data_IF_600221737864
#
_entry.id   IF_600221737864
#
_cell.length_a   1.000
_cell.length_b   1.000
_cell.length_c   1.000
_cell.angle_alpha   90.00
_cell.angle_beta   90.00
_cell.angle_gamma   90.00
#
_symmetry.space_group_name_H-M   'P 1'
#
loop_
_entity.id
_entity.type
_entity.pdbx_description
1 polymer ?
#
# COMPACT_ATOMS: atom_id res chain seq x y z
N UNK A 1 -7.40 -28.15 -16.56
CA UNK A 1 -7.92 -29.66 -17.05
C UNK A 1 -8.44 -28.95 -18.87
N UNK A 2 -8.06 -29.55 -19.82
CA UNK A 2 -8.52 -29.37 -20.82
C UNK A 2 -9.42 -30.50 -21.59
N UNK A 3 -10.82 -30.10 -21.48
CA UNK A 3 -12.25 -30.62 -21.65
C UNK A 3 -12.14 -30.98 -22.85
N UNK A 4 -12.13 -32.32 -23.48
CA UNK A 4 -12.24 -32.82 -24.93
C UNK A 4 -13.76 -32.74 -25.04
N UNK A 5 -14.20 -32.41 -26.35
CA UNK A 5 -15.82 -31.90 -26.68
C UNK A 5 -15.69 -33.37 -26.73
N UNK A 6 -17.48 -33.25 -25.56
CA UNK A 6 -17.91 -35.10 -25.67
C UNK A 6 -17.71 -35.49 -24.59
N UNK A 7 -16.94 -35.25 -23.82
CA UNK A 7 -16.83 -35.90 -21.73
C UNK A 7 -18.36 -34.77 -21.41
N UNK A 8 -19.41 -35.83 -20.96
CA UNK A 8 -20.58 -35.62 -19.99
C UNK A 8 -19.90 -34.93 -18.61
N UNK A 9 -20.36 -34.20 -17.51
CA UNK A 9 -19.99 -33.94 -16.49
C UNK A 9 -21.01 -34.24 -15.61
N UNK A 10 -21.14 -34.95 -14.96
CA UNK A 10 -21.82 -35.68 -13.84
C UNK A 10 -22.10 -34.54 -12.45
N UNK A 11 -23.19 -33.72 -12.56
CA UNK A 11 -22.97 -32.18 -11.58
C UNK A 11 -24.07 -33.13 -10.24
N UNK A 12 -23.82 -33.20 -9.28
CA UNK A 12 -24.81 -33.43 -7.87
C UNK A 12 -25.25 -31.99 -7.53
N UNK A 13 -26.66 -32.61 -6.88
CA UNK A 13 -27.13 -31.24 -6.20
C UNK A 13 -28.08 -31.85 -4.52
N UNK A 14 -28.05 -30.96 -3.58
CA UNK A 14 -28.28 -31.45 -2.12
C UNK A 14 -29.71 -31.73 -2.35
N UNK A 15 -30.40 -30.99 -2.84
CA UNK A 15 -31.68 -31.56 -3.45
C UNK A 15 -32.04 -31.47 -4.33
N UNK A 16 -33.42 -32.38 -4.92
CA UNK A 16 -33.90 -32.00 -6.19
C UNK A 16 -34.83 -31.18 -6.85
N UNK A 17 -35.39 -30.39 -5.82
CA UNK A 17 -35.89 -28.87 -6.60
C UNK A 17 -34.07 -28.10 -6.82
N UNK A 18 -33.11 -27.92 -6.07
CA UNK A 18 -32.12 -27.36 -6.67
C UNK A 18 -31.61 -27.68 -8.19
N UNK A 19 -31.28 -29.44 -8.04
CA UNK A 19 -31.20 -29.82 -9.14
C UNK A 19 -32.35 -29.50 -10.58
N UNK A 20 -33.75 -29.18 -10.24
CA UNK A 20 -34.33 -29.05 -11.02
C UNK A 20 -34.45 -27.45 -11.62
N UNK A 21 -33.96 -26.47 -10.43
CA UNK A 21 -33.82 -25.54 -10.89
C UNK A 21 -32.55 -25.13 -11.96
N UNK A 22 -31.59 -25.43 -11.11
CA UNK A 22 -30.10 -25.90 -11.90
C UNK A 22 -30.77 -26.15 -13.54
N UNK A 23 -30.65 -27.32 -13.72
CA UNK A 23 -30.97 -27.63 -15.39
C UNK A 23 -32.30 -26.66 -15.70
N UNK A 24 -33.07 -26.24 -15.22
CA UNK A 24 -34.09 -24.91 -15.80
C UNK A 24 -33.53 -24.03 -15.91
N UNK A 25 -32.28 -23.00 -15.38
CA UNK A 25 -31.67 -22.15 -15.44
C UNK A 25 -30.47 -21.98 -16.59
N UNK A 26 -29.77 -23.33 -16.45
CA UNK A 26 -28.48 -23.53 -17.67
C UNK A 26 -29.28 -23.25 -18.88
N UNK A 27 -30.21 -24.25 -18.78
CA UNK A 27 -31.05 -24.55 -20.40
C UNK A 27 -31.72 -23.36 -20.64
N UNK A 28 -32.16 -22.38 -20.18
CA UNK A 28 -32.67 -20.98 -20.64
C UNK A 28 -31.53 -20.23 -21.03
N UNK A 29 -30.36 -20.36 -19.91
CA UNK A 29 -29.03 -19.02 -20.53
C UNK A 29 -28.17 -19.52 -21.84
N UNK A 30 -28.48 -20.72 -22.14
CA UNK A 30 -28.25 -21.60 -23.34
C UNK A 30 -28.40 -21.31 -24.38
N UNK A 31 -30.52 -20.74 -23.94
CA UNK A 31 -31.18 -20.47 -25.12
C UNK A 31 -31.31 -18.99 -25.47
N UNK A 32 -30.71 -18.13 -24.61
CA UNK A 32 -30.65 -16.54 -24.29
C UNK A 32 -29.85 -15.82 -23.99
N UNK A 33 -28.60 -16.35 -24.38
CA UNK A 33 -27.14 -15.96 -23.84
C UNK A 33 -26.98 -14.11 -24.34
N UNK A 34 -27.56 -13.72 -25.18
CA UNK A 34 -27.49 -12.28 -25.63
C UNK A 34 -28.33 -11.55 -24.59
N UNK A 35 -29.58 -11.94 -24.67
CA UNK A 35 -30.20 -10.86 -23.99
C UNK A 35 -30.41 -10.48 -22.56
N UNK A 36 -30.43 -11.09 -21.48
CA UNK A 36 -30.18 -11.12 -20.43
C UNK A 36 -29.35 -9.91 -19.59
N UNK A 37 -28.43 -9.59 -20.24
CA UNK A 37 -27.27 -8.69 -19.33
C UNK A 37 -27.98 -7.58 -19.55
N UNK A 38 -28.58 -7.14 -20.44
CA UNK A 38 -29.43 -5.48 -21.02
C UNK A 38 -30.53 -5.65 -19.73
N UNK A 39 -31.32 -6.66 -19.87
CA UNK A 39 -33.02 -6.30 -18.80
C UNK A 39 -32.50 -6.20 -17.42
N UNK A 40 -31.99 -6.90 -16.93
CA UNK A 40 -31.20 -7.00 -14.99
C UNK A 40 -31.12 -5.23 -14.76
N UNK A 41 -30.08 -4.96 -16.07
CA UNK A 41 -29.92 -3.32 -16.01
C UNK A 41 -30.49 -2.24 -15.93
N UNK A 42 -32.06 -2.63 -16.78
CA UNK A 42 -33.07 -1.61 -17.03
C UNK A 42 -33.70 -1.86 -15.95
N UNK A 43 -34.23 -3.15 -15.16
CA UNK A 43 -34.95 -3.71 -14.50
C UNK A 43 -34.26 -3.33 -12.94
N UNK A 44 -32.93 -2.98 -12.96
CA UNK A 44 -32.74 -2.46 -11.51
C UNK A 44 -32.87 -0.64 -11.56
N UNK A 45 -32.75 0.31 -12.94
CA UNK A 45 -32.87 1.10 -13.00
C UNK A 45 -34.86 1.81 -12.72
N UNK A 46 -35.72 0.68 -13.02
CA UNK A 46 -37.40 0.48 -12.54
C UNK A 46 -37.65 0.38 -11.54
N UNK A 47 -37.00 0.22 -10.44
CA UNK A 47 -37.46 0.37 -8.82
C UNK A 47 -37.68 1.68 -8.59
N UNK A 48 -38.73 1.60 -8.04
CA UNK A 48 -39.86 2.80 -7.63
C UNK A 48 -39.24 2.92 -6.18
N UNK A 49 -38.37 4.19 -5.65
CA UNK A 49 -37.81 3.96 -4.27
C UNK A 49 -38.79 4.78 -3.49
N UNK A 50 -39.44 4.47 -1.90
CA UNK A 50 -40.59 4.78 -1.61
C UNK A 50 -40.14 6.25 -1.28
N UNK A 51 -41.21 7.39 -0.55
CA UNK A 51 -40.46 8.52 -0.25
C UNK A 51 -40.20 8.44 0.99
N UNK A 52 -40.62 7.88 1.47
CA UNK A 52 -39.74 7.94 2.73
C UNK A 52 -39.10 7.43 3.28
N UNK A 53 -38.55 6.98 2.67
CA UNK A 53 -37.13 6.20 2.47
C UNK A 53 -35.97 7.22 1.76
N UNK A 54 -36.61 7.98 0.45
CA UNK A 54 -36.22 8.73 -0.24
C UNK A 54 -35.77 10.26 0.87
N UNK A 55 -36.50 10.29 1.92
CA UNK A 55 -36.35 11.75 2.58
C UNK A 55 -35.40 11.58 3.68
N UNK A 56 -35.23 10.50 4.44
CA UNK A 56 -34.08 9.98 4.74
C UNK A 56 -32.73 10.55 4.49
N UNK A 57 -32.53 10.93 3.04
CA UNK A 57 -31.50 11.03 2.06
C UNK A 57 -31.17 12.70 2.15
N UNK A 58 -30.24 13.21 3.18
CA UNK A 58 -29.82 14.51 3.31
C UNK A 58 -28.82 14.97 2.64
N UNK A 59 -27.98 14.52 3.10
CA UNK A 59 -26.47 14.60 2.51
C UNK A 59 -26.08 13.71 1.32
N UNK A 60 -25.65 12.63 1.80
CA UNK A 60 -24.96 11.24 0.61
C UNK A 60 -26.27 11.04 0.33
N UNK A 61 -26.54 11.74 -0.87
CA UNK A 61 -27.28 11.87 -2.48
C UNK A 61 -26.38 10.98 -3.20
N UNK A 62 -26.76 9.76 -3.62
CA UNK A 62 -25.91 9.04 -4.47
C UNK A 62 -26.47 9.51 -6.00
N UNK A 63 -25.77 10.15 -6.86
CA UNK A 63 -25.78 10.51 -8.24
C UNK A 63 -25.00 9.62 -9.30
N UNK A 64 -25.00 9.75 -10.40
CA UNK A 64 -24.74 8.68 -11.24
C UNK A 64 -22.75 10.02 -11.43
N UNK A 65 -21.62 9.73 -10.81
CA UNK A 65 -20.41 10.25 -11.40
C UNK A 65 -20.10 10.87 -12.64
N UNK A 66 -20.46 12.55 -13.06
CA UNK A 66 -19.58 13.68 -14.04
C UNK A 66 -18.63 14.04 -13.75
N UNK A 67 -17.76 13.91 -14.71
CA UNK A 67 -16.59 14.19 -14.50
C UNK A 67 -16.57 16.32 -14.87
N UNK A 68 -17.37 16.50 -16.15
CA UNK A 68 -17.25 17.81 -16.25
C UNK A 68 -17.72 18.61 -15.09
N UNK A 69 -18.58 18.24 -14.22
CA UNK A 69 -19.20 18.92 -13.22
C UNK A 69 -18.04 19.46 -11.93
N UNK A 70 -17.10 18.52 -12.10
CA UNK A 70 -15.71 19.06 -10.77
C UNK A 70 -15.33 20.08 -11.20
N UNK A 71 -15.21 21.14 -10.14
CA UNK A 71 -14.68 22.55 -9.83
C UNK A 71 -16.23 23.54 -10.21
N UNK A 72 -16.88 23.45 -10.58
CA UNK A 72 -18.01 23.95 -11.32
C UNK A 72 -19.05 24.50 -10.33
N UNK A 73 -19.82 25.32 -10.70
CA UNK A 73 -20.67 25.46 -9.83
C UNK A 73 -21.94 24.33 -9.39
N UNK A 74 -22.25 23.78 -10.99
CA UNK A 74 -22.89 22.58 -10.42
C UNK A 74 -22.50 21.11 -9.75
N UNK A 75 -21.49 21.39 -8.97
CA UNK A 75 -20.98 20.13 -8.09
C UNK A 75 -21.93 20.71 -6.46
N UNK A 76 -22.37 19.70 -6.36
CA UNK A 76 -23.61 20.06 -4.94
C UNK A 76 -22.64 18.84 -4.11
N UNK A 77 -22.07 19.37 -2.69
CA UNK A 77 -21.31 18.99 -1.92
C UNK A 77 -22.49 18.09 -1.08
N UNK A 78 -23.60 17.79 -1.62
CA UNK A 78 -24.66 16.91 -0.87
C UNK A 78 -24.49 15.73 -2.11
N UNK A 79 -24.14 15.52 -3.34
CA UNK A 79 -24.24 14.81 -3.98
C UNK A 79 -22.95 13.75 -3.50
N UNK A 80 -22.88 12.52 -3.98
CA UNK A 80 -21.81 11.78 -3.91
C UNK A 80 -21.61 10.22 -5.09
N UNK A 81 -20.38 10.00 -5.01
CA UNK A 81 -20.83 8.66 -6.09
C UNK A 81 -20.17 7.59 -5.56
N UNK A 82 -20.75 6.52 -5.91
CA UNK A 82 -19.57 5.04 -5.58
C UNK A 82 -19.24 4.55 -6.78
N UNK A 83 -17.88 3.91 -6.64
CA UNK A 83 -17.09 3.07 -7.52
C UNK A 83 -16.47 1.79 -7.18
N UNK A 84 -16.62 1.22 -7.98
CA UNK A 84 -16.01 -0.20 -8.13
C UNK A 84 -14.63 -0.03 -8.11
N UNK A 85 -13.63 -1.04 -7.41
CA UNK A 85 -12.13 -0.51 -7.14
C UNK A 85 -11.96 -0.33 -9.13
N UNK A 86 -12.43 -0.92 -9.97
CA UNK A 86 -12.06 -1.32 -11.08
C UNK A 86 -12.21 -0.05 -12.16
N UNK A 87 -13.14 0.80 -12.02
CA UNK A 87 -13.56 1.98 -12.06
C UNK A 87 -12.80 3.07 -11.13
N UNK A 88 -12.72 3.10 -10.38
CA UNK A 88 -11.65 4.13 -9.42
C UNK A 88 -10.21 4.24 -9.70
N UNK A 89 -9.76 2.91 -9.64
CA UNK A 89 -8.23 3.20 -10.59
C UNK A 89 -7.81 3.80 -11.65
N UNK A 90 -8.80 3.51 -12.79
CA UNK A 90 -8.79 4.37 -13.96
C UNK A 90 -8.74 5.89 -13.52
N UNK A 91 -9.34 6.29 -12.15
CA UNK A 91 -9.42 8.08 -11.76
C UNK A 91 -8.33 8.26 -11.19
N UNK A 92 -7.46 7.22 -10.42
CA UNK A 92 -6.23 7.08 -9.27
C UNK A 92 -5.13 6.64 -10.12
N UNK A 93 -5.10 7.76 -11.03
CA UNK A 93 -3.67 7.68 -11.87
C UNK A 93 -3.11 8.83 -12.35
N UNK A 94 -2.07 8.79 -12.74
CA UNK A 94 -1.19 10.00 -13.00
C UNK A 94 -1.80 11.10 -13.90
N UNK A 95 -2.43 10.63 -15.20
CA UNK A 95 -3.42 11.54 -15.62
C UNK A 95 -4.28 12.32 -15.22
N UNK A 96 -5.14 11.57 -14.12
CA UNK A 96 -6.28 11.75 -13.44
C UNK A 96 -6.82 11.88 -11.94
N UNK A 97 -5.60 12.00 -11.40
CA UNK A 97 -5.16 11.69 -9.93
C UNK A 97 -5.50 13.38 -9.21
N UNK A 98 -5.31 14.15 -9.95
CA UNK A 98 -5.46 15.40 -9.74
C UNK A 98 -6.74 15.73 -9.85
N UNK A 99 -7.71 15.69 -10.49
CA UNK A 99 -8.73 16.08 -11.12
C UNK A 99 -9.63 15.42 -9.98
N UNK A 100 -9.53 13.55 -9.85
CA UNK A 100 -10.05 12.87 -8.59
C UNK A 100 -10.54 13.65 -6.85
N UNK A 101 -9.07 14.09 -7.09
CA UNK A 101 -8.78 14.89 -5.64
C UNK A 101 -9.58 16.05 -5.56
N UNK A 102 -9.67 16.80 -6.39
CA UNK A 102 -9.86 18.48 -6.74
C UNK A 102 -11.64 17.89 -6.36
N UNK A 103 -12.00 16.52 -7.03
CA UNK A 103 -14.12 16.14 -6.78
C UNK A 103 -13.77 16.10 -5.27
N UNK A 104 -12.98 15.40 -4.81
CA UNK A 104 -13.12 14.43 -3.28
C UNK A 104 -12.66 15.68 -1.99
N UNK A 105 -12.19 17.02 -3.11
CA UNK A 105 -12.64 17.90 -1.89
C UNK A 105 -13.81 18.90 -1.33
N UNK A 106 -14.69 18.49 -2.77
CA UNK A 106 -16.24 18.92 -2.44
C UNK A 106 -17.47 18.28 -2.12
N UNK A 107 -17.07 16.76 -2.79
CA UNK A 107 -17.92 15.69 -2.75
C UNK A 107 -17.46 14.51 -2.29
N UNK A 108 -18.07 13.71 -1.64
CA UNK A 108 -17.79 12.26 -1.22
C UNK A 108 -17.87 11.32 -2.60
N UNK A 109 -16.70 10.16 -2.11
CA UNK A 109 -16.54 9.24 -3.01
C UNK A 109 -16.45 7.85 -2.16
N UNK A 110 -17.59 6.96 -2.41
CA UNK A 110 -17.40 5.59 -1.82
C UNK A 110 -16.76 4.54 -3.12
N UNK A 111 -15.37 4.01 -2.92
CA UNK A 111 -14.56 3.09 -3.05
C UNK A 111 -15.61 1.27 -2.94
N UNK A 112 -15.38 0.16 -3.96
CA UNK A 112 -15.95 -0.80 -2.86
C UNK A 112 -15.06 -1.89 -3.58
N UNK A 113 -14.65 -2.85 -2.90
CA UNK A 113 -14.45 -3.99 -3.70
C UNK A 113 -15.11 -4.52 -4.88
N UNK A 114 -14.22 -5.07 -6.24
CA UNK A 114 -15.03 -5.58 -7.19
C UNK A 114 -15.96 -6.59 -7.25
N UNK A 115 -16.82 -6.96 -7.65
CA UNK A 115 -17.43 -8.66 -7.05
C UNK A 115 -17.18 -9.71 -7.86
N UNK A 116 -15.98 -9.96 -8.46
CA UNK A 116 -15.26 -10.97 -8.73
C UNK A 116 -14.46 -11.43 -7.77
N UNK A 117 -13.80 -10.35 -6.36
CA UNK A 117 -13.62 -10.91 -5.36
C UNK A 117 -13.97 -11.81 -4.12
N UNK A 118 -14.56 -12.88 -5.03
CA UNK A 118 -15.60 -14.10 -4.07
C UNK A 118 -14.95 -14.16 -2.54
N UNK A 119 -13.76 -14.35 -2.72
CA UNK A 119 -12.25 -14.68 -1.58
C UNK A 119 -12.44 -13.70 -0.44
N UNK A 120 -13.47 -12.50 -0.75
CA UNK A 120 -13.37 -11.40 0.30
C UNK A 120 -11.88 -10.69 -0.11
N UNK A 121 -10.91 -10.50 -0.86
CA UNK A 121 -9.90 -9.99 -0.84
C UNK A 121 -9.60 -8.55 -0.67
N UNK A 122 -8.91 -7.53 -0.10
CA UNK A 122 -8.90 -6.25 -0.46
C UNK A 122 -8.27 -5.75 -1.95
N UNK A 123 -8.80 -4.21 -2.25
CA UNK A 123 -7.72 -3.96 -3.31
C UNK A 123 -6.42 -3.00 -2.39
N UNK A 124 -5.74 -2.48 -2.85
CA UNK A 124 -5.06 -1.39 -2.11
C UNK A 124 -5.31 0.02 -1.64
N UNK A 125 -5.81 0.28 -0.60
CA UNK A 125 -6.20 1.56 -0.31
C UNK A 125 -5.56 2.90 -0.79
N UNK A 126 -4.28 2.64 -0.68
CA UNK A 126 -3.55 3.71 -0.86
C UNK A 126 -3.86 5.06 -1.72
N UNK A 127 -3.67 4.20 -3.11
CA UNK A 127 -4.31 5.27 -4.32
C UNK A 127 -5.66 5.87 -4.13
N UNK A 128 -6.29 5.60 -3.94
CA UNK A 128 -7.52 5.92 -2.99
C UNK A 128 -7.77 7.09 -2.14
N UNK A 129 -7.06 6.93 -1.06
CA UNK A 129 -6.84 7.80 -0.59
C UNK A 129 -6.14 9.26 -0.69
N UNK A 130 -4.84 8.60 -1.54
CA UNK A 130 -3.74 9.98 -1.91
C UNK A 130 -4.63 10.90 -3.13
N UNK A 131 -5.74 10.19 -3.88
CA UNK A 131 -6.53 11.31 -4.70
C UNK A 131 -7.95 11.13 -3.75
N UNK A 132 -7.82 11.23 -2.27
CA UNK A 132 -8.64 12.21 -1.50
C UNK A 132 -10.39 11.16 -1.39
N UNK A 133 -9.97 10.00 -2.07
CA UNK A 133 -11.19 9.32 -1.75
C UNK A 133 -11.18 8.72 -0.41
N UNK A 134 -12.99 9.18 0.88
CA UNK A 134 -13.32 8.80 2.14
C UNK A 134 -13.71 7.88 2.25
N UNK A 135 -14.38 7.32 1.64
CA UNK A 135 -15.27 6.15 1.97
C UNK A 135 -14.61 4.69 1.16
N UNK A 136 -13.32 4.65 1.76
CA UNK A 136 -12.52 3.48 0.64
C UNK A 136 -13.18 2.27 1.61
N UNK A 137 -13.92 1.86 1.15
CA UNK A 137 -14.63 0.51 1.91
C UNK A 137 -13.60 -0.74 1.60
N UNK A 138 -13.66 -1.42 2.79
CA UNK A 138 -12.63 -3.08 3.08
C UNK A 138 -13.38 -4.01 3.41
N UNK A 139 -13.92 -5.49 3.13
CA UNK A 139 -13.74 -6.50 4.14
C UNK A 139 -13.00 -6.60 4.95
N UNK A 140 -13.63 -6.35 6.17
CA UNK A 140 -12.80 -6.37 7.61
C UNK A 140 -12.60 -7.74 8.11
N UNK A 141 -13.53 -8.58 7.25
CA UNK A 141 -13.07 -10.11 7.79
C UNK A 141 -11.86 -10.73 7.27
N UNK A 142 -10.97 -10.09 6.66
CA UNK A 142 -9.81 -10.49 5.81
C UNK A 142 -8.81 -9.81 6.32
N UNK A 143 -7.65 -10.48 6.68
CA UNK A 143 -6.98 -9.94 7.77
C UNK A 143 -5.34 -9.84 6.58
N UNK A 144 -5.55 -8.97 5.57
CA UNK A 144 -5.03 -8.77 4.39
C UNK A 144 -4.18 -7.69 5.23
N UNK A 145 -2.92 -6.83 3.96
CA UNK A 145 -2.46 -5.67 4.26
C UNK A 145 -3.08 -4.69 3.89
N UNK A 146 -4.05 -4.56 2.92
CA UNK A 146 -5.19 -3.46 2.83
C UNK A 146 -6.13 -2.78 4.71
N UNK A 147 -6.06 -4.42 5.13
CA UNK A 147 -6.77 -4.13 6.06
C UNK A 147 -6.07 -3.40 7.42
N UNK A 148 -4.85 -3.90 7.30
CA UNK A 148 -3.64 -3.71 8.47
C UNK A 148 -3.35 -2.25 8.33
N UNK A 149 -3.02 -1.67 6.83
CA UNK A 149 -3.20 -0.23 6.47
C UNK A 149 -3.88 0.73 7.23
N UNK A 150 -5.49 0.31 6.58
CA UNK A 150 -6.57 0.87 7.67
C UNK A 150 -6.78 1.17 8.61
N UNK A 151 -6.10 -0.36 9.89
CA UNK A 151 -5.87 0.13 11.12
C UNK A 151 -4.90 1.11 11.94
N UNK A 152 -3.60 0.77 10.80
CA UNK A 152 -2.72 1.82 10.97
C UNK A 152 -3.59 3.45 11.04
N UNK A 153 -4.19 3.79 9.59
CA UNK A 153 -4.30 5.32 9.26
C UNK A 153 -5.39 5.55 10.29
N UNK A 154 -6.64 4.07 11.06
CA UNK A 154 -7.26 5.31 11.78
C UNK A 154 -7.00 4.79 13.00
N UNK A 155 -5.82 4.75 13.70
CA UNK A 155 -4.77 5.00 14.64
C UNK A 155 -4.44 6.51 14.86
N UNK A 156 -5.16 6.99 14.00
CA UNK A 156 -4.64 8.82 13.66
C UNK A 156 -6.15 9.03 14.37
N UNK A 157 -6.33 10.22 14.98
CA UNK A 157 -7.23 10.89 16.02
C UNK A 157 -7.81 9.97 16.82
N UNK A 158 -7.00 9.18 17.27
CA UNK A 158 -7.88 8.64 18.52
C UNK A 158 -8.62 7.61 18.21
N UNK A 159 -8.78 6.62 17.36
CA UNK A 159 -9.44 5.77 16.97
C UNK A 159 -10.74 5.91 16.58
N UNK A 160 -11.28 7.32 16.29
CA UNK A 160 -12.37 7.83 16.00
C UNK A 160 -13.32 7.36 14.86
N UNK A 161 -11.91 6.79 14.11
CA UNK A 161 -12.73 6.44 12.74
C UNK A 161 -12.40 8.02 11.62
N UNK A 162 -12.42 9.11 11.93
CA UNK A 162 -12.19 10.08 11.79
C UNK A 162 -10.80 10.48 11.18
N UNK A 163 -10.18 10.49 10.01
CA UNK A 163 -8.65 11.49 10.36
C UNK A 163 -8.61 12.08 8.90
N UNK A 164 -8.34 13.72 9.47
CA UNK A 164 -8.18 14.72 8.64
C UNK A 164 -6.59 14.68 7.86
N UNK A 165 -7.54 15.10 6.01
CA UNK A 165 -6.39 14.96 5.42
C UNK A 165 -5.14 15.66 5.40
N UNK A 166 -3.92 15.65 4.92
CA UNK A 166 -3.09 16.46 4.91
C UNK A 166 -3.33 18.02 4.55
N UNK A 167 -2.63 18.77 4.93
CA UNK A 167 -3.29 19.92 4.22
C UNK A 167 -2.97 19.90 3.25
N UNK A 168 -1.61 19.47 2.40
CA UNK A 168 -1.50 19.65 1.05
C UNK A 168 -2.16 19.14 0.11
N UNK A 169 -3.47 18.04 0.76
CA UNK A 169 -3.84 17.02 -0.53
C UNK A 169 -5.30 18.54 -0.62
N UNK A 170 -5.27 19.27 0.51
CA UNK A 170 -6.11 20.66 -0.09
C UNK A 170 -5.97 21.53 -0.62
N UNK A 171 -4.46 21.64 -1.43
CA UNK A 171 -3.85 22.12 -2.66
C UNK A 171 -4.22 22.19 -3.59
N UNK A 172 -4.62 23.20 -4.48
CA UNK A 172 -4.86 22.98 -5.90
C UNK A 172 -3.96 23.05 -6.59
N UNK A 173 -2.41 23.04 -6.34
CA UNK A 173 -1.43 22.82 -6.64
C UNK A 173 -0.91 21.41 -7.11
N UNK A 174 -0.95 20.41 -5.60
CA UNK A 174 -0.85 19.01 -5.39
C UNK A 174 -1.05 18.00 -6.29
N UNK A 175 -0.43 17.19 -6.86
CA UNK A 175 -0.41 16.37 -7.38
C UNK A 175 0.07 14.86 -6.65
N UNK A 176 -1.04 13.73 -6.44
CA UNK A 176 -0.70 12.68 -5.77
C UNK A 176 0.19 11.55 -6.22
N UNK A 177 0.82 12.12 -7.43
CA UNK A 177 1.68 11.26 -8.50
C UNK A 177 3.02 11.85 -8.86
N UNK A 178 2.95 13.12 -8.68
CA UNK A 178 4.18 14.43 -8.55
C UNK A 178 5.02 14.28 -7.59
N UNK A 179 5.66 14.30 -7.32
CA UNK A 179 6.54 14.47 -5.13
C UNK A 179 6.74 16.17 -6.15
N UNK A 180 7.51 16.68 -7.51
CA UNK A 180 7.70 18.03 -7.39
C UNK A 180 6.58 19.24 -7.10
N UNK A 181 5.06 18.31 -7.01
CA UNK A 181 4.27 19.47 -6.32
C UNK A 181 4.25 19.49 -4.86
N UNK A 182 5.30 18.71 -4.01
CA UNK A 182 5.32 18.77 -2.51
C UNK A 182 6.18 19.73 -2.37
N UNK A 183 5.38 20.98 -1.22
CA UNK A 183 5.27 21.81 -0.92
C UNK A 183 6.00 21.47 0.40
N UNK A 184 6.42 20.32 0.93
CA UNK A 184 7.34 19.33 2.44
C UNK A 184 8.34 19.28 2.17
N UNK A 185 9.06 19.31 3.80
CA UNK A 185 10.41 19.15 3.54
C UNK A 185 11.00 17.40 3.58
N UNK A 186 11.70 17.18 2.88
CA UNK A 186 11.56 15.47 2.95
C UNK A 186 12.33 14.84 3.70
N UNK A 187 11.87 13.69 4.63
CA UNK A 187 12.89 13.03 5.75
C UNK A 187 13.35 11.79 5.02
N UNK A 188 14.22 11.38 6.20
CA UNK A 188 15.64 10.28 6.00
C UNK A 188 15.21 9.73 6.73
N UNK A 189 14.37 8.35 7.17
CA UNK A 189 14.45 7.27 8.09
C UNK A 189 15.99 6.75 8.37
N UNK A 190 16.25 6.42 9.34
CA UNK A 190 17.63 5.86 9.50
C UNK A 190 17.26 4.46 10.59
N UNK A 191 17.15 3.34 10.60
CA UNK A 191 16.32 2.13 11.17
C UNK A 191 17.87 1.17 11.34
N UNK A 192 17.55 0.52 12.31
CA UNK A 192 18.33 -0.56 12.44
C UNK A 192 17.30 -1.41 13.48
N UNK A 193 17.36 -2.28 12.79
CA UNK A 193 16.23 -3.67 13.78
C UNK A 193 17.69 -4.68 14.53
N UNK A 194 17.38 -4.62 15.58
CA UNK A 194 18.60 -4.62 16.99
C UNK A 194 18.11 -6.27 16.86
N UNK A 195 16.82 -6.68 17.43
CA UNK A 195 16.32 -7.90 17.80
C UNK A 195 14.86 -8.28 18.34
N UNK A 196 14.24 -9.20 18.24
CA UNK A 196 13.13 -9.49 18.86
C UNK A 196 13.23 -10.04 20.58
N UNK A 197 11.42 -10.14 20.95
CA UNK A 197 11.50 -10.88 21.67
C UNK A 197 10.07 -11.47 21.56
N UNK A 198 9.66 -12.82 22.20
CA UNK A 198 8.70 -13.97 22.19
C UNK A 198 7.89 -13.70 20.90
N UNK A 199 8.97 -13.69 19.53
CA UNK A 199 7.80 -13.73 18.48
C UNK A 199 6.37 -14.96 18.20
N UNK A 200 5.76 -14.91 17.98
CA UNK A 200 4.34 -15.82 18.01
C UNK A 200 5.10 -17.01 17.20
N UNK A 201 4.86 -18.77 17.68
CA UNK A 201 5.36 -19.78 16.50
C UNK A 201 3.86 -20.71 15.82
N UNK A 202 4.10 -20.88 14.27
CA UNK A 202 3.81 -21.31 14.04
C UNK A 202 4.14 -22.46 13.69
N UNK A 203 3.21 -23.61 14.01
CA UNK A 203 3.62 -25.14 14.18
C UNK A 203 4.29 -25.65 15.53
N UNK A 204 4.79 -26.52 14.94
CA UNK A 204 5.57 -27.34 15.76
C UNK A 204 7.20 -27.05 15.61
N UNK A 205 7.79 -26.34 14.57
CA UNK A 205 9.00 -26.01 14.51
C UNK A 205 9.76 -24.66 15.43
N UNK A 206 10.92 -24.55 15.95
CA UNK A 206 11.44 -23.26 16.05
C UNK A 206 11.69 -22.56 14.71
N UNK A 207 11.43 -21.21 15.19
CA UNK A 207 11.56 -20.18 13.75
C UNK A 207 12.61 -20.01 13.70
N UNK A 208 12.77 -19.56 12.51
CA UNK A 208 14.04 -18.98 11.71
C UNK A 208 13.79 -17.37 11.27
N UNK A 209 13.25 -16.17 11.74
CA UNK A 209 12.58 -15.43 11.98
C UNK A 209 13.59 -14.61 11.29
N UNK A 210 12.88 -13.84 10.15
CA UNK A 210 13.25 -12.47 9.43
C UNK A 210 12.45 -11.29 9.63
N UNK A 211 13.09 -9.62 9.40
CA UNK A 211 12.41 -8.68 9.74
C UNK A 211 12.34 -8.11 8.08
N UNK A 212 10.84 -7.97 7.76
CA UNK A 212 11.01 -6.86 6.10
C UNK A 212 10.10 -5.29 6.94
N UNK A 213 11.13 -4.38 6.27
CA UNK A 213 10.76 -3.43 6.33
C UNK A 213 10.48 -2.42 5.50
N UNK A 214 8.75 -1.53 5.57
CA UNK A 214 8.29 -1.38 4.27
C UNK A 214 7.90 0.39 4.16
N UNK A 215 8.11 0.86 3.95
CA UNK A 215 7.40 1.83 3.46
C UNK A 215 6.30 2.31 2.72
N UNK A 216 4.90 2.86 3.13
CA UNK A 216 3.76 2.50 2.07
C UNK A 216 3.11 3.99 2.03
N UNK A 217 2.91 4.19 0.84
CA UNK A 217 2.75 5.63 0.77
C UNK A 217 2.44 5.94 -0.92
N UNK A 218 2.42 7.33 -0.69
CA UNK A 218 2.80 7.08 -2.34
C UNK A 218 4.07 6.46 -3.38
N UNK A 219 4.04 6.19 -4.46
CA UNK A 219 4.49 5.43 -5.64
C UNK A 219 6.21 5.89 -5.22
N UNK A 220 6.16 7.28 -5.37
CA UNK A 220 7.61 7.45 -4.85
C UNK A 220 8.13 7.68 -3.85
N UNK A 221 7.78 7.04 -2.70
CA UNK A 221 8.36 6.45 -1.66
C UNK A 221 8.41 5.40 -1.25
N UNK A 222 7.28 4.44 -1.97
CA UNK A 222 7.68 3.19 -1.14
C UNK A 222 8.84 2.34 -1.43
N UNK A 223 8.89 1.61 -0.77
CA UNK A 223 10.47 1.03 -0.21
C UNK A 223 10.28 -0.32 0.44
N UNK A 224 11.36 -0.83 0.25
CA UNK A 224 11.47 -1.73 1.00
C UNK A 224 12.85 -2.60 1.90
N UNK A 225 13.46 -3.08 2.63
CA UNK A 225 14.06 -3.56 3.01
C UNK A 225 14.39 -5.13 4.38
N UNK A 226 15.14 -5.82 3.83
CA UNK A 226 14.66 -7.14 4.91
C UNK A 226 16.33 -7.19 5.58
N UNK A 227 15.90 -7.95 6.59
CA UNK A 227 17.29 -8.53 7.67
C UNK A 227 17.49 -9.62 6.91
N UNK A 228 18.51 -10.18 7.47
CA UNK A 228 19.09 -11.76 6.93
C UNK A 228 18.07 -12.32 8.49
N UNK A 229 18.24 -14.15 8.04
CA UNK A 229 17.32 -14.98 8.70
C UNK A 229 18.21 -15.27 9.64
N UNK A 230 17.77 -15.56 10.89
CA UNK A 230 18.08 -16.00 12.09
C UNK A 230 17.76 -17.43 12.34
N UNK A 231 18.73 -18.08 12.47
CA UNK A 231 18.20 -19.80 12.44
C UNK A 231 18.15 -20.43 14.25
N UNK A 232 16.58 -20.91 13.88
CA UNK A 232 16.07 -21.82 15.34
C UNK A 232 15.94 -20.95 16.86
N UNK A 233 15.71 -19.16 16.19
CA UNK A 233 15.13 -18.36 17.29
C UNK A 233 14.23 -17.61 17.52
N UNK A 234 12.95 -17.88 17.97
CA UNK A 234 11.72 -17.20 18.12
C UNK A 234 11.91 -16.14 19.33
N UNK A 235 12.33 -16.68 20.29
CA UNK A 235 12.52 -16.23 21.67
C UNK A 235 12.97 -14.62 21.93
N UNK A 236 14.00 -14.86 21.52
CA UNK A 236 15.12 -13.66 21.46
C UNK A 236 16.09 -13.61 20.12
N UNK A 237 15.87 -13.29 18.96
CA UNK A 237 16.76 -13.32 18.14
C UNK A 237 17.26 -11.75 18.20
N UNK A 238 18.78 -12.01 17.74
CA UNK A 238 19.41 -10.85 17.32
C UNK A 238 19.62 -10.64 15.94
N UNK A 239 19.82 -9.49 15.59
CA UNK A 239 20.19 -8.91 14.06
C UNK A 239 21.47 -8.29 13.72
N UNK A 240 22.88 -8.97 13.03
CA UNK A 240 23.61 -8.08 13.44
C UNK A 240 23.47 -6.67 12.38
N UNK A 241 24.88 -6.03 12.65
CA UNK A 241 24.33 -3.96 12.44
C UNK A 241 23.69 -3.80 11.26
N UNK A 242 22.73 -4.24 10.31
CA UNK A 242 22.87 -3.41 9.06
C UNK A 242 21.87 -2.53 9.57
N UNK A 243 21.98 -1.13 9.01
CA UNK A 243 21.00 -0.08 8.98
C UNK A 243 19.97 -0.29 7.52
N UNK A 244 19.05 -0.18 7.87
CA UNK A 244 18.17 0.65 6.59
C UNK A 244 17.99 2.10 6.50
N UNK A 245 18.18 2.26 5.44
CA UNK A 245 17.31 4.13 5.17
C UNK A 245 16.64 4.00 4.10
N UNK A 246 15.51 5.05 4.11
CA UNK A 246 14.28 5.44 4.03
C UNK A 246 14.50 6.76 3.45
N UNK A 247 14.22 6.89 2.52
CA UNK A 247 13.98 8.73 1.44
C UNK A 247 12.35 8.64 1.60
N UNK A 248 11.66 9.33 2.52
CA UNK A 248 10.10 10.51 1.94
C UNK A 248 9.81 11.19 1.97
N UNK A 249 9.23 11.61 0.93
CA UNK A 249 9.05 13.00 0.78
C UNK A 249 7.78 13.50 0.47
N UNK A 250 6.98 12.52 0.95
CA UNK A 250 5.86 12.82 1.60
C UNK A 250 5.46 11.92 2.78
N UNK A 251 5.95 12.77 4.13
CA UNK A 251 5.94 11.91 5.39
C UNK A 251 4.63 12.16 6.32
N UNK A 252 3.99 12.88 5.83
CA UNK A 252 2.29 13.87 6.03
C UNK A 252 1.01 12.65 5.41
N UNK A 253 1.71 11.35 4.37
CA UNK A 253 0.65 10.57 3.94
C UNK A 253 1.35 9.20 3.93
N UNK A 254 2.76 8.72 4.69
CA UNK A 254 3.23 7.65 4.58
C UNK A 254 3.09 6.99 5.84
N UNK A 255 3.55 5.62 5.77
CA UNK A 255 3.45 4.87 6.82
C UNK A 255 4.77 3.74 7.28
N UNK A 256 5.34 3.41 8.17
CA UNK A 256 5.86 2.21 8.35
C UNK A 256 5.99 1.17 9.01
N UNK A 257 6.28 0.17 7.82
CA UNK A 257 5.32 -1.17 8.65
C UNK A 257 6.69 -2.20 8.90
N UNK A 258 6.21 -2.73 10.09
CA UNK A 258 7.42 -3.78 9.98
C UNK A 258 6.75 -5.13 9.79
N UNK A 259 7.12 -6.36 9.00
CA UNK A 259 6.97 -7.62 8.97
C UNK A 259 7.63 -8.85 9.31
N UNK A 260 7.56 -9.64 10.46
CA UNK A 260 7.78 -10.54 10.53
C UNK A 260 7.42 -11.82 10.06
N UNK A 261 8.81 -12.54 9.56
CA UNK A 261 8.51 -13.81 8.58
C UNK A 261 9.07 -15.03 9.09
N UNK A 262 8.82 -16.07 9.07
CA UNK A 262 10.06 -17.22 9.26
C UNK A 262 9.98 -17.71 8.12
N UNK A 263 11.30 -18.12 7.72
CA UNK A 263 11.57 -19.22 6.75
C UNK A 263 11.57 -20.43 7.10
N UNK A 264 10.53 -21.22 6.45
CA UNK A 264 10.24 -22.59 6.44
C UNK A 264 11.46 -23.34 5.46
N UNK A 265 11.51 -24.99 5.70
CA UNK A 265 12.21 -25.70 5.48
C UNK A 265 12.71 -25.96 3.92
N UNK A 266 11.84 -24.65 3.25
CA UNK A 266 11.38 -24.79 1.73
C UNK A 266 11.63 -23.48 0.87
N UNK A 267 12.14 -22.68 1.88
CA UNK A 267 12.93 -21.09 1.95
C UNK A 267 11.59 -20.72 1.47
N UNK A 268 10.40 -20.84 1.83
CA UNK A 268 9.19 -20.15 1.44
C UNK A 268 8.73 -18.99 3.06
N UNK A 269 8.45 -17.69 2.68
CA UNK A 269 8.65 -17.07 3.73
C UNK A 269 7.08 -16.99 4.57
N UNK A 270 6.60 -17.40 5.49
CA UNK A 270 5.39 -17.75 6.38
C UNK A 270 5.40 -16.84 7.30
N UNK A 271 4.44 -15.73 7.27
CA UNK A 271 3.47 -14.79 8.35
C UNK A 271 3.94 -15.05 9.90
N UNK A 272 4.65 -14.40 10.41
CA UNK A 272 4.65 -14.47 11.75
C UNK A 272 3.36 -13.43 12.51
N UNK A 273 4.18 -11.84 11.99
CA UNK A 273 3.82 -10.94 13.16
C UNK A 273 3.74 -9.49 12.64
N UNK A 274 3.00 -8.41 12.45
CA UNK A 274 3.43 -7.33 11.83
C UNK A 274 3.30 -5.83 12.95
N UNK A 275 3.91 -5.15 12.82
CA UNK A 275 3.26 -3.53 13.44
C UNK A 275 3.07 -2.36 11.95
N UNK A 276 2.57 -1.43 11.64
CA UNK A 276 2.70 -0.25 11.12
C UNK A 276 1.97 0.82 11.77
N UNK A 277 3.00 2.10 11.69
CA UNK A 277 2.64 3.25 11.97
C UNK A 277 2.53 4.76 11.28
N UNK A 278 1.96 5.24 11.12
CA UNK A 278 2.23 6.66 9.91
C UNK A 278 3.54 7.19 10.49
N UNK A 279 3.98 7.68 9.53
CA UNK A 279 5.37 8.03 9.95
C UNK A 279 5.76 9.50 10.62
N UNK A 280 4.43 10.06 10.74
CA UNK A 280 4.16 11.72 11.29
C UNK A 280 4.08 11.06 12.64
N UNK A 281 3.71 10.07 13.17
CA UNK A 281 3.55 9.44 14.36
C UNK A 281 4.73 8.51 15.14
N UNK A 282 6.14 8.42 14.30
CA UNK A 282 7.35 8.13 15.10
C UNK A 282 8.01 8.56 15.70
N UNK A 283 8.48 8.09 16.86
CA UNK A 283 9.54 8.80 17.54
C UNK A 283 11.11 8.16 18.15
N UNK A 284 12.13 8.69 17.96
CA UNK A 284 13.49 8.89 17.91
C UNK A 284 13.88 8.01 18.98
N UNK A 285 15.39 7.57 18.76
CA UNK A 285 16.25 6.83 19.63
C UNK A 285 16.04 5.13 19.70
N UNK A 286 16.22 4.63 20.47
CA UNK A 286 15.63 2.94 21.07
C UNK A 286 14.29 3.00 20.99
N UNK A 287 13.57 1.35 20.05
CA UNK A 287 12.00 2.01 20.40
C UNK A 287 12.01 0.51 20.57
N UNK A 288 11.20 0.08 21.17
CA UNK A 288 10.27 -1.10 21.31
C UNK A 288 9.01 -0.77 20.36
N UNK A 289 8.69 -2.01 19.29
CA UNK A 289 8.11 -2.17 18.33
C UNK A 289 6.97 -3.30 18.57
N UNK A 290 5.81 -2.84 19.44
CA UNK A 290 5.04 -3.81 19.74
C UNK A 290 4.09 -4.98 18.81
N UNK A 291 4.09 -5.63 18.02
CA UNK A 291 3.56 -6.54 17.18
C UNK A 291 2.20 -7.15 17.59
N UNK A 292 1.52 -7.20 16.14
CA UNK A 292 0.36 -8.14 16.33
C UNK A 292 0.18 -8.68 15.34
N UNK A 293 -1.45 -9.46 15.40
CA UNK A 293 -1.02 -10.22 14.56
C UNK A 293 -1.76 -10.02 13.08
N UNK A 294 -2.18 -11.05 11.94
CA UNK A 294 -3.06 -10.73 10.97
C UNK A 294 -3.99 -9.48 10.85
N UNK A 295 -4.57 -9.86 11.78
CA UNK A 295 -6.42 -9.50 12.20
C UNK A 295 -5.76 -7.54 12.93
N UNK A 296 -4.45 -7.64 12.95
CA UNK A 296 -3.96 -6.34 13.78
C UNK A 296 -4.43 -5.97 15.19
N UNK A 297 -4.31 -7.51 15.98
CA UNK A 297 -4.63 -7.61 17.37
C UNK A 297 -3.24 -7.82 18.22
N UNK A 298 -3.08 -7.52 19.20
CA UNK A 298 -2.00 -7.35 20.26
C UNK A 298 -1.48 -8.69 20.56
N UNK A 299 -0.23 -9.10 20.20
CA UNK A 299 0.42 -10.17 20.50
C UNK A 299 0.84 -9.88 22.05
N UNK A 300 0.40 -10.64 22.95
CA UNK A 300 0.91 -10.44 24.11
C UNK A 300 2.84 -10.61 23.85
N UNK A 301 3.67 -9.45 24.72
CA UNK A 301 5.24 -9.62 24.90
C UNK A 301 5.99 -9.90 23.34
N UNK A 302 5.41 -9.73 22.75
CA UNK A 302 5.90 -9.86 20.93
C UNK A 302 6.32 -8.44 20.98
N UNK A 303 7.67 -8.30 20.26
CA UNK A 303 8.35 -6.88 20.08
C UNK A 303 9.75 -7.18 19.77
N UNK A 304 9.82 -5.95 18.74
CA UNK A 304 10.78 -5.70 18.12
C UNK A 304 11.69 -4.97 18.96
N UNK A 305 13.12 -4.65 19.03
CA UNK A 305 13.81 -3.82 19.31
C UNK A 305 14.63 -3.01 18.29
N UNK A 306 14.37 -1.93 18.40
CA UNK A 306 14.76 -0.98 16.83
C UNK A 306 15.67 0.41 17.82
N UNK A 307 16.32 1.01 16.76
CA UNK A 307 16.65 2.11 17.08
C UNK A 307 16.87 2.96 15.67
N UNK A 308 16.23 3.96 16.06
CA UNK A 308 15.28 4.75 14.87
C UNK A 308 15.86 6.55 14.75
N UNK A 309 16.39 7.14 13.84
CA UNK A 309 16.54 8.17 13.53
C UNK A 309 15.87 8.99 12.64
N UNK A 310 15.57 10.43 12.51
CA UNK A 310 14.55 10.92 11.55
C UNK A 310 15.42 12.42 11.37
N UNK A 311 15.90 12.50 10.11
CA UNK A 311 16.97 13.44 10.29
C UNK A 311 15.92 14.06 8.86
N UNK A 312 16.53 15.45 8.79
CA UNK A 312 15.76 16.52 7.17
C UNK A 312 16.36 16.41 6.39
N UNK A 313 15.81 15.91 5.13
CA UNK A 313 17.08 15.36 3.84
C UNK A 313 17.58 16.84 3.38
N UNK A 314 17.23 17.55 3.47
CA UNK A 314 17.82 18.81 2.80
C UNK A 314 19.04 19.71 3.25
N UNK A 315 19.73 18.68 4.64
CA UNK A 315 20.80 19.84 5.31
C UNK A 315 21.73 20.47 3.99
N UNK A 316 22.21 21.03 3.44
CA UNK A 316 23.49 21.43 3.14
C UNK A 316 24.31 21.16 1.97
N UNK A 317 25.14 20.26 3.04
CA UNK A 317 26.16 19.20 2.56
C UNK A 317 25.68 18.32 1.69
N UNK A 318 24.33 17.58 1.72
CA UNK A 318 24.22 16.44 1.16
C UNK A 318 23.47 16.43 0.06
N UNK A 319 22.46 17.89 -0.59
CA UNK A 319 21.58 18.08 -1.37
C UNK A 319 21.87 17.40 -2.68
N UNK A 320 23.09 17.83 -3.01
CA UNK A 320 23.75 17.23 -4.18
C UNK A 320 23.55 15.42 -4.65
N UNK A 321 23.52 14.88 -3.62
CA UNK A 321 23.56 13.47 -2.99
C UNK A 321 22.73 13.14 -3.01
N UNK A 322 21.70 13.55 -2.56
CA UNK A 322 20.29 13.12 -2.64
C UNK A 322 19.39 13.28 -3.84
N UNK A 323 19.73 14.49 -4.50
CA UNK A 323 18.78 14.76 -6.21
C UNK A 323 19.78 13.38 -6.96
N UNK A 324 21.16 13.38 -7.00
CA UNK A 324 21.71 11.94 -7.41
C UNK A 324 21.03 10.90 -7.27
N UNK A 325 20.33 10.29 -5.59
CA UNK A 325 20.18 9.09 -5.49
C UNK A 325 19.05 9.36 -6.12
N UNK A 326 18.02 10.41 -5.82
CA UNK A 326 16.59 10.27 -6.70
C UNK A 326 16.47 9.78 -7.89
N UNK A 327 17.24 10.94 -8.85
CA UNK A 327 17.11 10.62 -9.95
C UNK A 327 17.46 9.11 -10.41
N UNK A 328 18.51 8.50 -9.85
CA UNK A 328 18.58 7.37 -10.66
C UNK A 328 17.68 6.41 -9.85
N UNK A 329 16.77 6.50 -8.67
CA UNK A 329 16.09 5.66 -8.11
C UNK A 329 14.48 6.07 -9.45
N UNK A 330 14.57 7.25 -9.60
CA UNK A 330 13.20 7.31 -10.42
C UNK A 330 13.51 6.54 -12.18
N UNK A 331 15.19 6.81 -12.29
CA UNK A 331 15.32 6.16 -13.27
C UNK A 331 15.13 4.37 -13.56
N UNK A 332 15.45 4.33 -12.70
CA UNK A 332 15.72 2.29 -11.87
C UNK A 332 13.88 2.11 -12.45
N UNK A 333 13.43 2.80 -11.81
CA UNK A 333 11.70 2.65 -11.67
C UNK A 333 11.04 3.05 -13.17
N UNK A 334 11.63 3.79 -13.83
CA UNK A 334 10.87 3.46 -15.04
C UNK A 334 11.69 2.66 -16.14
N UNK A 335 13.28 2.29 -16.00
CA UNK A 335 13.75 1.31 -17.00
C UNK A 335 12.72 -0.33 -16.30
N UNK A 336 12.48 -0.23 -14.95
CA UNK A 336 12.03 -1.60 -14.64
C UNK A 336 10.59 -1.71 -15.26
N UNK A 337 9.89 -0.76 -15.39
CA UNK A 337 7.92 -0.53 -16.24
C UNK A 337 8.45 -0.73 -17.70
N UNK A 338 9.51 -0.21 -17.74
CA UNK A 338 9.57 -0.53 -19.48
C UNK A 338 10.25 -1.93 -19.84
N UNK A 339 11.13 -2.50 -18.59
CA UNK A 339 11.73 -4.22 -18.80
C UNK A 339 10.03 -4.83 -18.92
N UNK A 340 9.24 -4.76 -17.99
CA UNK A 340 8.18 -4.98 -17.69
C UNK A 340 6.76 -5.46 -18.49
N UNK A 341 7.34 -4.10 -19.33
CA UNK A 341 6.48 -4.10 -20.37
C UNK A 341 6.40 -4.96 -21.34
N UNK A 342 7.73 -4.75 -21.76
CA UNK A 342 8.59 -5.50 -23.17
C UNK A 342 8.30 -7.03 -22.60
N UNK A 343 8.73 -7.53 -21.42
CA UNK A 343 8.64 -8.90 -21.14
C UNK A 343 7.00 -9.46 -21.44
N UNK A 344 5.81 -9.13 -20.93
CA UNK A 344 4.78 -9.01 -21.71
C UNK A 344 4.14 -8.96 -22.87
N UNK A 345 4.71 -8.38 -23.51
CA UNK A 345 4.73 -8.18 -25.48
C UNK A 345 5.32 -9.73 -26.07
N UNK A 346 6.16 -10.41 -25.39
CA UNK A 346 6.75 -11.57 -25.61
C UNK A 346 7.91 -11.06 -26.24
N UNK A 347 8.73 -9.91 -26.03
CA UNK A 347 9.92 -9.33 -26.73
C UNK A 347 11.09 -10.00 -26.19
N UNK A 348 11.14 -10.86 -25.30
CA UNK A 348 12.22 -11.60 -24.08
C UNK A 348 13.43 -11.84 -25.12
N UNK A 349 13.57 -11.93 -26.44
CA UNK A 349 14.74 -12.36 -26.76
C UNK A 349 15.43 -11.01 -28.07
N UNK A 350 14.60 -9.91 -27.76
CA UNK A 350 15.15 -8.71 -28.74
C UNK A 350 16.08 -7.77 -28.43
N UNK A 351 16.53 -6.94 -29.08
CA UNK A 351 18.02 -6.52 -28.46
C UNK A 351 17.61 -5.14 -28.22
N UNK A 352 16.37 -4.71 -28.10
CA UNK A 352 15.89 -3.88 -27.00
C UNK A 352 15.58 -4.04 -25.76
N UNK A 353 15.33 -5.84 -25.18
CA UNK A 353 15.17 -5.78 -24.27
C UNK A 353 15.92 -5.94 -23.26
N UNK A 354 16.96 -6.85 -24.37
CA UNK A 354 18.22 -6.87 -23.57
C UNK A 354 19.02 -5.63 -23.12
N UNK A 355 19.17 -4.35 -24.07
CA UNK A 355 19.38 -3.13 -23.51
C UNK A 355 19.13 -2.39 -22.57
N UNK A 356 17.41 -2.65 -22.72
CA UNK A 356 17.02 -1.88 -21.21
C UNK A 356 17.44 -2.21 -20.03
N UNK A 357 17.20 -4.13 -19.73
CA UNK A 357 17.80 -4.99 -18.76
C UNK A 357 19.11 -4.43 -18.68
N UNK A 358 20.11 -4.42 -19.42
CA UNK A 358 21.48 -3.61 -19.28
C UNK A 358 21.14 -2.26 -18.21
N UNK A 359 20.53 -1.40 -19.00
CA UNK A 359 20.66 -0.19 -18.55
C UNK A 359 19.84 0.07 -17.24
N UNK A 360 18.42 -0.62 -16.78
CA UNK A 360 18.56 -1.20 -15.67
C UNK A 360 19.72 -1.52 -14.60
N UNK A 361 20.40 -3.05 -14.60
CA UNK A 361 21.61 -3.00 -13.98
C UNK A 361 22.37 -2.33 -13.98
N UNK A 362 23.14 -1.45 -14.82
CA UNK A 362 23.69 0.00 -14.70
C UNK A 362 23.03 0.62 -13.66
N UNK A 363 21.88 1.28 -13.91
CA UNK A 363 21.21 2.48 -13.18
C UNK A 363 21.20 1.67 -11.49
N UNK A 364 20.88 0.49 -11.54
CA UNK A 364 20.82 -0.44 -10.10
C UNK A 364 22.45 -0.54 -9.08
N UNK A 365 23.46 -0.56 -9.88
CA UNK A 365 24.59 -0.80 -9.41
C UNK A 365 25.18 0.75 -9.11
N UNK A 366 25.09 1.37 -9.99
CA UNK A 366 25.03 2.90 -10.02
C UNK A 366 24.14 3.59 -8.32
N UNK A 367 22.89 2.97 -7.92
CA UNK A 367 22.44 3.56 -6.89
C UNK A 367 22.38 3.12 -5.67
N UNK A 368 23.06 1.93 -6.13
CA UNK A 368 23.62 0.79 -5.09
C UNK A 368 25.18 2.05 -4.53
N UNK A 369 25.92 2.30 -5.07
CA UNK A 369 26.86 2.60 -4.48
C UNK A 369 27.02 4.41 -4.16
N UNK A 370 26.28 5.05 -5.05
CA UNK A 370 25.64 6.23 -4.36
C UNK A 370 24.73 6.39 -2.78
N UNK A 371 23.89 5.25 -2.82
CA UNK A 371 23.36 4.52 -1.47
C UNK A 371 24.30 4.51 -0.13
N UNK A 372 25.20 3.85 -0.95
CA UNK A 372 26.31 3.57 0.29
C UNK A 372 27.14 4.37 0.33
N UNK A 373 27.72 5.45 -0.41
CA UNK A 373 28.28 6.24 -0.16
C UNK A 373 27.84 7.66 1.05
N UNK A 374 26.59 7.40 0.38
CA UNK A 374 25.60 8.44 1.55
C UNK A 374 25.35 8.12 3.05
N UNK A 375 25.10 6.51 2.77
CA UNK A 375 25.06 5.77 4.38
C UNK A 375 26.25 6.16 4.93
N UNK A 376 27.80 6.35 4.56
CA UNK A 376 28.73 6.11 4.96
C UNK A 376 29.20 7.42 5.75
N UNK A 377 28.61 8.56 4.61
CA UNK A 377 28.95 10.06 5.04
C UNK A 377 27.68 10.28 6.13
N UNK A 378 26.48 9.77 6.17
CA UNK A 378 25.40 10.14 7.50
C UNK A 378 26.39 9.29 9.08
N UNK A 379 26.83 8.20 8.73
CA UNK A 379 27.66 7.66 9.97
C UNK A 379 28.95 8.12 10.52
N UNK A 380 29.43 8.65 9.57
CA UNK A 380 30.92 9.57 9.68
C UNK A 380 30.35 10.27 10.71
N UNK A 381 28.89 11.68 9.89
CA UNK A 381 28.81 12.97 10.61
C UNK A 381 28.30 12.73 12.08
N UNK A 382 27.56 11.25 12.17
CA UNK A 382 27.59 10.89 13.55
C UNK A 382 28.53 10.79 14.18
N UNK A 383 29.38 10.05 14.10
CA UNK A 383 30.95 9.55 14.61
C UNK A 383 31.12 11.08 15.26
N UNK A 384 31.51 12.32 14.07
CA UNK A 384 31.99 13.39 14.48
C UNK A 384 31.10 14.48 15.24
N UNK A 385 29.76 13.89 15.60
CA UNK A 385 28.93 14.98 16.44
C UNK A 385 29.04 14.12 18.10
N UNK A 386 29.04 13.05 17.82
CA UNK A 386 29.33 12.10 19.63
C UNK A 386 30.73 12.28 19.64
N UNK A 387 31.41 12.74 19.16
CA UNK A 387 32.95 13.35 19.62
C UNK A 387 32.86 14.55 20.03
N UNK A 388 32.20 15.91 19.01
CA UNK A 388 31.85 17.19 19.72
C UNK A 388 30.98 16.99 21.04
N UNK A 389 30.02 16.01 21.00
CA UNK A 389 29.21 16.37 22.89
C UNK A 389 30.11 16.02 23.33
N UNK A 390 30.99 14.80 23.41
CA UNK A 390 31.86 14.26 24.25
C UNK A 390 33.24 15.23 25.18
N UNK A 391 33.75 15.91 23.93
CA UNK A 391 34.58 17.00 23.93
C UNK A 391 34.01 18.28 24.97
N UNK A 392 32.88 18.41 24.76
CA UNK A 392 31.92 19.67 24.72
C UNK A 392 31.83 19.15 26.53
N UNK A 393 31.38 18.25 26.44
CA UNK A 393 31.14 17.74 28.30
C UNK A 393 32.02 17.30 29.09
N UNK A 394 33.11 17.23 28.65
CA UNK A 394 34.38 17.42 29.83
C UNK A 394 34.87 18.65 29.30
N UNK A 395 34.35 19.64 29.41
CA UNK A 395 35.12 21.41 29.32
C UNK A 395 33.91 21.77 30.40
N UNK A 396 33.09 21.19 31.13
CA UNK A 396 32.49 22.20 31.94
C UNK A 396 32.73 21.37 33.28
#
# INVERSE_FOLDING_TARGET
MSIHPGQALDIASDTLEDLTGWVGKIREATQNADARMQEEKQMERRKKIALELSELVVYCRPVPFNEEKIGTEQACFRDMSSFPETKAEKFATRARGKRFLQYNRRQLSRVYPRGQRLDSSNYDPLPMWLCGSQLVALNFQTPDKPMQLNQALFMLGGGSGFVPQPDIMRDDTFDPFDKDTLHLEPITIQLQVLGARHLPKNGRSIVCPFVEVEVCGADYDCSKSKTDVVADNGLNPVWVQRQFVFDVHNPSFSFLRFLVYEEDMFSDPNFLAQAIYPVRSLRTGYRSVPLKNSYSEELELASLLVHIEIVNAKEEDDQNLYSSIQRLRDRTSELSNQVSVLERAGSGGDHSYQQSLEELRAAQDQLSELVETRNHRLIEKKRREKLRQQVGAKRN
#
